data_IF_806667716190
#
_entry.id   IF_806667716190
#
_cell.length_a   1.000
_cell.length_b   1.000
_cell.length_c   1.000
_cell.angle_alpha   90.00
_cell.angle_beta   90.00
_cell.angle_gamma   90.00
#
_symmetry.space_group_name_H-M   'P 1'
#
loop_
_entity.id
_entity.type
_entity.pdbx_description
1 polymer ?
#
# COMPACT_ATOMS: atom_id res chain seq x y z
N UNK A 1 12.00 -8.88 -20.46
CA UNK A 1 12.07 -9.15 -19.15
C UNK A 1 13.01 -8.24 -17.89
N UNK A 2 14.18 -7.64 -18.48
CA UNK A 2 14.63 -6.82 -17.33
C UNK A 2 13.97 -5.41 -16.78
N UNK A 3 12.73 -4.98 -17.73
CA UNK A 3 12.14 -4.15 -17.13
C UNK A 3 11.28 -4.05 -16.21
N UNK A 4 10.55 -5.70 -15.81
CA UNK A 4 10.11 -5.94 -14.92
C UNK A 4 10.36 -6.03 -13.43
N UNK A 5 11.53 -6.55 -13.69
CA UNK A 5 12.65 -6.75 -12.60
C UNK A 5 12.73 -5.22 -12.15
N UNK A 6 13.27 -4.31 -12.73
CA UNK A 6 13.26 -2.49 -12.23
C UNK A 6 11.82 -2.14 -12.41
N UNK A 7 10.67 -2.44 -12.15
CA UNK A 7 9.69 -2.05 -12.29
C UNK A 7 9.08 -2.01 -10.60
N UNK A 8 9.46 -4.03 -10.42
CA UNK A 8 9.28 -4.62 -9.57
C UNK A 8 9.84 -3.69 -8.36
N UNK A 9 10.92 -3.60 -8.51
CA UNK A 9 12.24 -3.13 -7.19
C UNK A 9 11.54 -1.67 -7.05
N UNK A 10 11.43 -0.88 -8.00
CA UNK A 10 10.86 0.85 -7.57
C UNK A 10 9.85 0.68 -6.83
N UNK A 11 8.64 -0.61 -7.43
CA UNK A 11 7.66 -0.35 -6.60
C UNK A 11 7.86 -0.74 -5.14
N UNK A 12 8.79 -2.13 -4.75
CA UNK A 12 8.93 -2.20 -3.20
C UNK A 12 9.74 -1.51 -2.74
N UNK A 13 10.52 -0.48 -3.44
CA UNK A 13 11.40 0.57 -2.34
C UNK A 13 11.22 1.92 -2.29
N UNK A 14 9.61 1.86 -3.04
CA UNK A 14 9.04 3.29 -3.16
C UNK A 14 8.45 3.42 -1.80
N UNK A 15 8.36 4.39 -0.67
CA UNK A 15 7.42 4.52 0.07
C UNK A 15 5.80 4.57 -0.08
N UNK A 16 4.88 4.07 0.49
CA UNK A 16 3.81 4.53 0.05
C UNK A 16 3.10 5.63 0.82
N UNK A 17 2.55 6.50 0.30
CA UNK A 17 2.03 7.53 0.39
C UNK A 17 1.16 7.34 1.78
N UNK A 18 0.29 6.44 2.05
CA UNK A 18 -0.73 5.87 2.80
C UNK A 18 -0.62 5.75 4.14
N UNK A 19 1.33 5.13 3.84
CA UNK A 19 1.53 4.56 5.54
C UNK A 19 2.78 5.20 5.55
N UNK A 20 3.75 5.83 5.04
CA UNK A 20 5.07 6.34 4.40
C UNK A 20 6.27 5.25 4.49
N UNK A 21 5.65 4.20 4.36
CA UNK A 21 6.83 3.03 4.70
C UNK A 21 6.80 2.24 3.29
N UNK A 22 8.15 1.58 3.08
CA UNK A 22 7.52 0.89 1.59
C UNK A 22 7.55 -0.39 2.00
N UNK A 23 7.16 -1.42 0.61
CA UNK A 23 6.74 -2.46 1.01
C UNK A 23 8.60 -3.53 1.50
N UNK A 24 9.44 -3.13 0.91
CA UNK A 24 10.66 -3.85 1.48
C UNK A 24 11.02 -3.42 3.28
N UNK A 25 10.54 -2.51 3.47
CA UNK A 25 10.89 -2.22 4.98
C UNK A 25 10.39 -3.00 5.63
N UNK A 26 8.83 -2.76 5.53
CA UNK A 26 7.50 -3.42 6.01
C UNK A 26 8.18 -4.98 6.39
N UNK A 27 8.58 -5.33 4.85
CA UNK A 27 9.12 -7.13 5.02
C UNK A 27 10.17 -7.61 5.80
N UNK A 28 11.40 -6.60 5.60
CA UNK A 28 12.93 -6.54 6.14
C UNK A 28 13.35 -6.30 7.34
N UNK A 29 12.28 -5.13 8.01
CA UNK A 29 12.27 -4.50 9.36
C UNK A 29 13.79 -2.90 8.42
N UNK A 30 13.85 -3.37 7.19
CA UNK A 30 15.59 -2.81 7.49
C UNK A 30 15.07 -1.82 5.57
N UNK A 31 15.49 -1.02 5.09
CA UNK A 31 15.39 -0.29 3.83
C UNK A 31 16.40 -0.84 3.01
N UNK A 32 15.89 -1.05 1.70
CA UNK A 32 16.50 -1.85 0.59
C UNK A 32 18.18 -0.40 0.28
N UNK A 33 18.86 -1.11 -0.50
CA UNK A 33 19.95 -0.52 -1.45
C UNK A 33 19.55 -0.40 -2.40
N UNK A 34 18.87 1.02 -2.97
CA UNK A 34 18.58 1.36 -4.17
C UNK A 34 19.72 1.31 -5.15
N UNK A 35 19.35 1.60 -6.70
CA UNK A 35 20.58 1.17 -7.62
C UNK A 35 21.60 2.46 -7.64
N UNK A 36 20.68 3.88 -6.93
CA UNK A 36 21.95 4.89 -7.30
C UNK A 36 22.88 5.12 -6.22
N UNK A 37 22.70 4.28 -5.01
CA UNK A 37 23.45 4.10 -3.82
C UNK A 37 24.57 3.33 -4.47
N UNK A 38 24.19 2.59 -5.10
CA UNK A 38 25.93 1.65 -5.39
C UNK A 38 26.72 2.62 -6.34
N UNK A 39 26.02 3.65 -6.95
CA UNK A 39 26.97 4.16 -8.04
C UNK A 39 27.00 5.89 -6.76
N UNK A 40 26.70 5.80 -5.95
CA UNK A 40 26.90 7.44 -5.46
C UNK A 40 26.81 6.99 -3.45
N UNK A 41 28.14 6.86 -3.15
CA UNK A 41 28.56 6.82 -1.79
C UNK A 41 27.85 7.44 -0.55
N UNK A 42 26.23 6.94 -0.15
CA UNK A 42 25.61 7.24 1.17
C UNK A 42 26.59 7.09 2.41
N UNK A 43 25.97 7.90 3.11
CA UNK A 43 26.76 7.40 5.02
C UNK A 43 26.20 6.23 4.84
N UNK A 44 25.23 5.78 4.77
CA UNK A 44 24.32 4.42 4.92
C UNK A 44 25.53 3.30 4.49
N UNK A 45 25.75 3.33 3.23
CA UNK A 45 26.82 2.95 2.64
C UNK A 45 28.01 2.62 3.11
N UNK A 46 28.63 4.10 3.37
CA UNK A 46 29.54 4.02 3.98
C UNK A 46 30.29 3.32 5.34
N UNK A 47 28.97 3.38 6.03
CA UNK A 47 29.69 2.95 7.56
C UNK A 47 28.87 1.55 7.61
N UNK A 48 28.42 0.83 6.30
CA UNK A 48 28.26 -0.77 6.45
C UNK A 48 29.70 -1.52 6.85
N UNK A 49 29.44 -2.89 8.07
CA UNK A 49 30.27 -3.19 8.59
C UNK A 49 29.72 -4.47 8.74
N UNK A 50 29.93 -5.47 8.28
CA UNK A 50 29.32 -6.95 7.96
C UNK A 50 29.27 -8.03 9.28
N UNK A 51 30.05 -7.20 10.51
CA UNK A 51 30.25 -7.79 11.29
C UNK A 51 29.41 -7.54 12.17
N UNK A 52 29.01 -6.48 12.45
CA UNK A 52 27.58 -5.90 12.95
C UNK A 52 26.18 -5.93 11.96
N UNK A 53 26.22 -6.37 11.16
CA UNK A 53 25.18 -6.02 10.13
C UNK A 53 23.89 -7.06 10.43
N UNK A 54 24.88 -8.27 10.65
CA UNK A 54 23.52 -9.07 11.26
C UNK A 54 22.69 -9.04 12.61
N UNK A 55 23.50 -8.43 13.60
CA UNK A 55 22.92 -7.85 14.81
C UNK A 55 22.47 -6.19 14.29
N UNK A 56 22.30 -5.71 13.98
CA UNK A 56 21.73 -4.68 13.22
C UNK A 56 19.95 -5.01 12.60
N UNK A 57 20.18 -6.26 11.85
CA UNK A 57 19.36 -6.43 11.17
C UNK A 57 18.52 -7.44 12.42
N UNK A 58 18.69 -7.82 13.04
CA UNK A 58 18.21 -8.65 13.87
C UNK A 58 17.40 -8.08 14.89
N UNK A 59 17.92 -6.78 15.19
CA UNK A 59 17.04 -5.58 16.45
C UNK A 59 16.41 -5.13 15.31
N UNK A 60 16.42 -4.68 14.15
CA UNK A 60 15.12 -4.33 12.99
C UNK A 60 14.37 -5.24 12.98
N UNK A 61 14.24 -6.55 12.67
CA UNK A 61 13.58 -7.61 13.05
C UNK A 61 12.46 -7.56 14.05
N UNK A 62 12.84 -7.08 15.56
CA UNK A 62 12.76 -7.52 16.68
C UNK A 62 11.55 -6.15 16.19
N UNK A 63 11.92 -4.88 15.93
CA UNK A 63 11.18 -3.49 16.17
C UNK A 63 9.92 -3.46 14.79
N UNK A 64 9.92 -4.55 13.91
CA UNK A 64 9.32 -4.92 12.55
C UNK A 64 7.97 -4.72 13.25
N UNK A 65 7.54 -5.81 14.43
CA UNK A 65 5.87 -5.18 14.90
C UNK A 65 5.71 -4.30 14.78
N UNK A 66 6.09 -3.65 15.42
CA UNK A 66 6.00 -2.06 16.06
C UNK A 66 5.61 -1.09 14.84
N UNK A 67 6.92 -1.37 13.93
CA UNK A 67 6.46 -0.31 13.03
C UNK A 67 5.36 -0.86 12.29
N UNK A 68 4.78 -2.07 12.02
CA UNK A 68 3.35 -2.63 10.89
C UNK A 68 2.36 -2.02 11.89
N UNK A 69 2.42 -1.87 12.89
CA UNK A 69 1.04 -1.69 13.78
C UNK A 69 1.02 0.14 13.25
N UNK A 70 2.02 0.83 13.25
CA UNK A 70 2.36 2.06 13.46
C UNK A 70 1.48 2.25 11.91
N UNK A 71 2.20 1.49 10.82
CA UNK A 71 1.92 1.63 9.33
C UNK A 71 0.36 1.63 9.42
N UNK A 72 0.56 0.80 10.08
CA UNK A 72 -1.41 0.29 10.52
C UNK A 72 -2.33 1.42 10.63
N UNK A 73 -1.98 2.32 11.54
CA UNK A 73 -2.45 3.16 12.53
C UNK A 73 -2.48 4.30 11.11
N UNK A 74 -1.48 4.46 10.66
CA UNK A 74 -1.80 5.65 9.66
C UNK A 74 -2.38 5.55 8.26
N UNK A 75 -2.78 4.15 7.94
CA UNK A 75 -3.36 3.56 6.56
C UNK A 75 -4.33 4.01 7.24
N UNK A 76 -4.97 3.35 8.67
CA UNK A 76 -6.52 3.72 9.23
C UNK A 76 -6.74 5.44 9.08
N UNK A 77 -5.62 6.60 9.41
CA UNK A 77 -5.97 7.57 9.38
C UNK A 77 -5.95 8.22 7.91
N UNK A 78 -5.05 7.79 7.30
CA UNK A 78 -5.36 8.22 5.85
C UNK A 78 -6.64 7.79 4.94
N UNK A 79 -7.58 6.47 5.15
CA UNK A 79 -8.42 6.09 4.60
C UNK A 79 -9.49 6.89 5.45
N UNK A 80 -9.85 7.43 6.66
CA UNK A 80 -10.67 8.12 7.27
C UNK A 80 -10.68 9.55 6.35
N UNK A 81 -9.34 10.05 6.24
CA UNK A 81 -8.88 11.55 5.51
C UNK A 81 -9.81 11.28 4.15
N UNK A 82 -9.39 10.19 3.24
CA UNK A 82 -10.18 10.38 2.18
C UNK A 82 -11.55 10.30 2.11
N UNK A 83 -12.41 9.45 3.18
CA UNK A 83 -13.81 9.08 3.22
C UNK A 83 -14.46 10.38 3.55
N UNK A 84 -13.48 11.39 4.43
CA UNK A 84 -13.91 12.47 4.58
C UNK A 84 -14.25 13.67 3.99
N UNK A 85 -13.45 13.65 2.93
CA UNK A 85 -12.94 14.40 1.49
C UNK A 85 -14.19 13.77 0.49
N UNK A 86 -14.36 12.82 0.43
CA UNK A 86 -15.12 11.99 -0.45
C UNK A 86 -16.91 12.50 0.11
N UNK A 87 -17.22 12.46 1.37
CA UNK A 87 -18.16 12.32 2.55
C UNK A 87 -18.82 14.20 2.19
N UNK A 88 -17.79 14.90 1.88
CA UNK A 88 -18.40 16.24 1.72
C UNK A 88 -18.56 16.66 0.60
N UNK A 89 -18.11 15.95 -0.67
CA UNK A 89 -18.47 16.23 -1.88
C UNK A 89 -19.85 15.89 -2.44
N UNK A 90 -20.29 14.46 -1.33
CA UNK A 90 -21.35 13.77 -1.87
C UNK A 90 -22.72 14.80 -1.52
N UNK A 91 -23.82 15.13 -2.79
CA UNK A 91 -24.96 15.73 -2.18
C UNK A 91 -25.99 14.54 -1.90
N UNK A 92 -26.79 14.98 -1.30
CA UNK A 92 -27.85 14.05 -0.71
C UNK A 92 -28.67 14.54 -1.68
N UNK A 93 -29.27 13.52 -2.39
CA UNK A 93 -30.23 13.50 -3.41
C UNK A 93 -31.61 12.66 -2.76
N UNK A 94 -32.77 13.74 -2.77
CA UNK A 94 -33.89 13.05 -2.34
C UNK A 94 -34.47 12.20 -3.64
N UNK A 95 -34.51 10.93 -3.13
CA UNK A 95 -35.16 10.22 -4.19
C UNK A 95 -36.81 9.76 -4.22
N UNK A 96 -37.03 9.81 -5.00
CA UNK A 96 -38.66 9.79 -5.09
C UNK A 96 -38.82 8.46 -6.44
N UNK A 97 -40.14 8.21 -6.28
CA UNK A 97 -40.66 6.90 -6.88
C UNK A 97 -40.80 6.91 -8.45
N UNK A 98 -40.21 6.33 -8.65
CA UNK A 98 -39.65 6.16 -10.52
C UNK A 98 -38.49 6.52 -10.57
N UNK A 99 -37.85 7.24 -9.62
CA UNK A 99 -36.32 7.63 -10.01
C UNK A 99 -35.00 6.31 -10.75
N UNK A 100 -34.63 6.24 -11.54
CA UNK A 100 -33.56 5.41 -11.65
C UNK A 100 -32.37 5.27 -10.91
N UNK A 101 -32.20 4.37 -10.34
CA UNK A 101 -31.19 3.92 -9.25
C UNK A 101 -30.15 2.39 -9.76
N UNK A 102 -28.72 2.88 -9.63
CA UNK A 102 -27.87 1.97 -9.96
C UNK A 102 -28.09 1.09 -8.45
N UNK A 103 -28.74 -0.23 -8.63
CA UNK A 103 -28.35 -1.34 -7.27
C UNK A 103 -27.29 -2.17 -7.58
N UNK A 104 -27.06 -2.21 -6.09
CA UNK A 104 -25.86 -3.35 -6.23
C UNK A 104 -25.64 -4.88 -6.35
N UNK A 105 -25.90 -5.57 -7.26
CA UNK A 105 -25.66 -6.79 -7.51
C UNK A 105 -25.08 -7.82 -6.34
N UNK A 106 -25.87 -8.58 -5.64
CA UNK A 106 -25.29 -9.16 -4.26
C UNK A 106 -25.73 -10.12 -4.93
N UNK A 107 -24.56 -11.66 -4.35
CA UNK A 107 -24.32 -12.89 -4.63
C UNK A 107 -25.09 -13.63 -5.49
N UNK A 108 -26.52 -13.80 -4.99
CA UNK A 108 -27.63 -15.31 -5.86
C UNK A 108 -28.08 -14.49 -7.14
N UNK A 109 -27.90 -13.09 -7.02
CA UNK A 109 -28.45 -12.07 -8.43
C UNK A 109 -28.02 -12.11 -9.29
N UNK A 110 -25.99 -12.33 -9.02
CA UNK A 110 -25.62 -11.95 -10.31
C UNK A 110 -24.88 -13.71 -11.18
N UNK A 111 -25.72 -12.94 -12.30
CA UNK A 111 -25.56 -14.17 -13.06
C UNK A 111 -24.26 -14.85 -13.41
N UNK A 112 -24.04 -16.11 -13.10
CA UNK A 112 -22.91 -16.79 -13.15
C UNK A 112 -22.09 -16.73 -14.82
N UNK A 113 -22.89 -16.54 -15.35
CA UNK A 113 -22.25 -16.72 -16.86
C UNK A 113 -21.42 -15.06 -17.12
N UNK A 114 -21.72 -14.01 -16.39
CA UNK A 114 -21.03 -12.82 -16.71
C UNK A 114 -19.47 -13.17 -16.12
N UNK A 115 -19.17 -13.96 -15.71
CA UNK A 115 -17.91 -14.20 -14.56
C UNK A 115 -17.61 -13.67 -13.93
N UNK A 116 -15.68 -13.43 -13.49
CA UNK A 116 -15.42 -12.79 -12.28
C UNK A 116 -15.47 -10.88 -12.46
N UNK A 117 -15.42 -10.73 -13.88
CA UNK A 117 -15.79 -9.52 -14.40
C UNK A 117 -16.83 -8.74 -14.15
N UNK A 118 -17.93 -9.58 -14.48
CA UNK A 118 -19.50 -9.10 -14.77
C UNK A 118 -19.46 -7.90 -13.72
N UNK A 119 -20.80 -7.30 -14.49
CA UNK A 119 -20.97 -5.81 -13.87
C UNK A 119 -21.69 -6.23 -12.23
N UNK A 120 -21.36 -5.27 -11.43
CA UNK A 120 -21.40 -5.05 -10.05
C UNK A 120 -22.57 -4.44 -9.47
N UNK A 121 -23.48 -3.36 -10.53
CA UNK A 121 -24.54 -2.80 -10.36
C UNK A 121 -25.18 -2.89 -11.38
N UNK A 122 -27.00 -3.02 -11.27
CA UNK A 122 -27.74 -2.33 -12.27
C UNK A 122 -28.57 -1.39 -11.81
#
# INVERSE_FOLDING_TARGET
MEDLLHILWTYQTTPQRSTGETSFSMSYGAEAVIPIETGFSTLRTQSFNPNDNDKLLERSLDLIKERRESAMVQLAYYQHKLKQGYDAKVKLRPLEPGDLVLRKVLGMAKNPAWGKLGPNWE
#
